data_IF_971896916422
#
_entry.id   IF_971896916422
#
_cell.length_a   1.000
_cell.length_b   1.000
_cell.length_c   1.000
_cell.angle_alpha   90.00
_cell.angle_beta   90.00
_cell.angle_gamma   90.00
#
_symmetry.space_group_name_H-M   'P 1'
#
loop_
_entity.id
_entity.type
_entity.pdbx_description
1 polymer ?
#
# COMPACT_ATOMS: atom_id res chain seq x y z
N UNK A 1 -19.82 45.57 39.37
CA UNK A 1 -20.45 45.25 37.83
C UNK A 1 -19.59 45.35 36.86
N UNK A 2 -18.14 44.42 36.47
CA UNK A 2 -17.37 44.92 35.34
C UNK A 2 -17.35 43.45 34.47
N UNK A 3 -17.84 43.93 33.38
CA UNK A 3 -17.27 42.88 32.41
C UNK A 3 -15.81 43.34 31.27
N UNK A 4 -15.28 42.22 31.54
CA UNK A 4 -13.34 42.41 31.07
C UNK A 4 -13.69 41.52 29.75
N UNK A 5 -12.84 42.19 28.92
CA UNK A 5 -12.08 41.30 27.94
C UNK A 5 -12.49 39.94 27.83
N UNK A 6 -13.05 39.42 26.51
CA UNK A 6 -12.50 37.84 26.27
C UNK A 6 -11.35 37.91 25.49
N UNK A 7 -10.16 37.13 25.53
CA UNK A 7 -9.17 37.34 24.60
C UNK A 7 -9.34 35.91 23.57
N UNK A 8 -8.53 35.56 22.76
CA UNK A 8 -8.52 34.93 21.74
C UNK A 8 -8.02 33.60 22.46
N UNK A 9 -8.23 32.74 20.98
CA UNK A 9 -8.00 30.83 21.08
C UNK A 9 -7.51 29.97 22.34
N UNK A 10 -8.39 29.09 21.60
CA UNK A 10 -8.46 27.80 21.66
C UNK A 10 -8.74 26.68 20.74
N UNK A 11 -8.16 25.72 20.17
CA UNK A 11 -8.38 24.41 20.62
C UNK A 11 -9.45 23.63 20.09
N UNK A 12 -9.37 22.58 18.67
CA UNK A 12 -10.25 21.45 18.07
C UNK A 12 -10.61 21.67 16.91
N UNK A 13 -9.81 20.66 16.02
CA UNK A 13 -10.50 19.61 15.03
C UNK A 13 -9.11 19.35 14.29
N UNK A 14 -8.36 18.36 14.67
CA UNK A 14 -9.28 16.98 13.92
C UNK A 14 -8.97 16.68 12.73
N UNK A 15 -7.84 16.18 12.13
CA UNK A 15 -7.30 15.07 11.17
C UNK A 15 -8.23 15.03 9.72
N UNK A 16 -7.49 15.95 9.21
CA UNK A 16 -7.51 16.19 7.69
C UNK A 16 -7.43 14.14 7.06
N UNK A 17 -8.51 14.26 6.44
CA UNK A 17 -8.39 12.64 5.96
C UNK A 17 -7.42 12.58 4.75
N UNK A 18 -5.94 12.57 4.29
CA UNK A 18 -5.37 12.19 3.95
C UNK A 18 -5.79 11.58 2.80
N UNK A 19 -5.76 12.26 1.58
CA UNK A 19 -6.24 11.65 0.23
C UNK A 19 -5.96 10.14 0.00
N UNK A 20 -6.81 9.37 0.28
CA UNK A 20 -7.12 7.61 -0.32
C UNK A 20 -6.87 7.07 -1.34
N UNK A 21 -6.44 8.18 -2.39
CA UNK A 21 -6.51 8.10 -3.90
C UNK A 21 -5.27 8.48 -4.42
N UNK A 22 -3.97 7.39 -4.57
CA UNK A 22 -3.02 7.41 -4.86
C UNK A 22 -1.81 6.50 -5.11
N UNK A 23 -2.02 5.62 -4.16
CA UNK A 23 -0.47 4.31 -3.65
C UNK A 23 -0.90 2.94 -3.67
N UNK A 24 -1.60 2.84 -4.91
CA UNK A 24 -1.37 0.79 -5.06
C UNK A 24 -0.28 1.02 -6.33
N UNK A 25 0.42 2.01 -6.82
CA UNK A 25 1.76 1.80 -7.37
C UNK A 25 2.54 0.68 -6.97
N UNK A 26 2.73 -0.27 -7.32
CA UNK A 26 3.48 -1.45 -7.45
C UNK A 26 4.92 -0.81 -6.91
N UNK A 27 5.21 -1.32 -5.58
CA UNK A 27 6.32 -0.41 -4.82
C UNK A 27 7.62 -0.98 -5.81
N UNK A 28 8.01 -1.99 -5.99
CA UNK A 28 8.91 -2.88 -6.95
C UNK A 28 8.65 -4.31 -7.84
N UNK A 29 8.83 -4.50 -8.60
CA UNK A 29 8.68 -5.54 -9.65
C UNK A 29 9.97 -6.35 -10.04
N UNK A 30 9.83 -7.55 -10.51
CA UNK A 30 10.65 -8.24 -11.18
C UNK A 30 10.88 -10.00 -11.04
N UNK A 31 11.53 -10.62 -11.89
CA UNK A 31 11.69 -11.72 -11.92
C UNK A 31 12.53 -12.55 -10.77
N UNK A 32 11.28 -13.53 -10.04
CA UNK A 32 12.18 -14.17 -8.68
C UNK A 32 11.80 -15.62 -9.17
N UNK A 33 12.52 -16.80 -8.82
CA UNK A 33 12.34 -18.22 -8.45
C UNK A 33 12.15 -18.44 -7.31
N UNK A 34 10.99 -19.08 -7.30
CA UNK A 34 10.32 -19.81 -6.28
C UNK A 34 9.87 -20.97 -6.15
N UNK A 35 10.04 -21.76 -5.06
CA UNK A 35 9.89 -23.21 -4.78
C UNK A 35 8.16 -23.82 -5.02
N UNK A 36 7.72 -24.40 -5.80
CA UNK A 36 6.44 -24.65 -5.40
C UNK A 36 5.99 -24.92 -3.74
N UNK A 37 4.96 -25.13 -3.49
CA UNK A 37 4.48 -25.58 -2.33
C UNK A 37 4.13 -26.90 -2.06
N UNK A 38 3.78 -27.77 -3.06
CA UNK A 38 3.13 -29.64 -3.32
C UNK A 38 4.65 -29.74 -3.91
N UNK A 39 4.85 -29.99 -5.04
CA UNK A 39 5.94 -30.17 -5.76
C UNK A 39 7.07 -29.11 -5.90
N UNK A 40 8.13 -29.44 -5.00
CA UNK A 40 9.40 -28.92 -4.81
C UNK A 40 10.24 -28.58 -6.08
N UNK A 41 9.51 -28.21 -7.14
CA UNK A 41 10.18 -27.39 -7.77
C UNK A 41 10.03 -26.08 -8.04
N UNK A 42 11.71 -25.89 -8.83
CA UNK A 42 11.56 -24.13 -8.88
C UNK A 42 11.05 -22.94 -10.32
N UNK A 43 10.42 -22.32 -9.95
CA UNK A 43 9.50 -21.63 -11.42
C UNK A 43 9.83 -20.42 -11.50
N UNK A 44 10.57 -19.98 -12.40
CA UNK A 44 10.59 -18.08 -12.59
C UNK A 44 9.12 -17.84 -12.21
N UNK A 45 8.66 -16.90 -12.04
CA UNK A 45 7.50 -15.90 -12.27
C UNK A 45 8.09 -14.22 -11.85
N UNK A 46 7.23 -13.49 -11.97
CA UNK A 46 7.32 -11.95 -12.21
C UNK A 46 6.53 -11.71 -10.67
N UNK A 47 6.97 -11.04 -10.19
CA UNK A 47 6.47 -10.68 -8.53
C UNK A 47 6.08 -9.46 -8.79
N UNK A 48 5.47 -8.46 -8.28
CA UNK A 48 4.92 -7.23 -7.74
C UNK A 48 4.52 -7.44 -6.21
N UNK A 49 5.21 -5.82 -5.70
CA UNK A 49 4.81 -5.70 -4.26
C UNK A 49 4.10 -4.73 -4.46
N UNK A 50 2.80 -4.36 -3.87
CA UNK A 50 1.51 -3.28 -3.77
C UNK A 50 1.35 -3.01 -2.28
N UNK A 51 1.53 -2.09 -1.49
CA UNK A 51 1.68 -2.16 -0.36
C UNK A 51 2.39 -3.15 0.06
N UNK A 52 1.51 -3.70 1.19
CA UNK A 52 2.35 -5.31 1.95
C UNK A 52 1.77 -6.83 1.45
N UNK A 53 1.59 -6.40 0.59
CA UNK A 53 0.72 -7.51 -0.13
C UNK A 53 1.57 -7.50 -1.98
N UNK A 54 1.94 -8.93 -1.28
CA UNK A 54 2.80 -9.82 -2.83
C UNK A 54 2.17 -10.84 -3.64
N UNK A 55 2.37 -10.23 -4.72
CA UNK A 55 1.71 -11.11 -6.05
C UNK A 55 2.88 -11.41 -6.83
N UNK A 56 1.84 -12.69 -7.47
CA UNK A 56 2.97 -13.33 -8.37
C UNK A 56 2.26 -13.60 -9.57
N UNK A 57 2.68 -13.69 -11.08
CA UNK A 57 2.04 -13.82 -12.42
C UNK A 57 3.29 -14.89 -13.28
N UNK A 58 2.48 -15.21 -13.98
CA UNK A 58 3.57 -16.43 -14.80
C UNK A 58 4.58 -15.57 -15.43
N UNK A 59 4.09 -14.18 -16.24
CA UNK A 59 4.58 -13.45 -16.86
C UNK A 59 4.48 -11.98 -16.68
N UNK A 60 4.90 -11.12 -17.02
CA UNK A 60 5.04 -9.29 -16.77
C UNK A 60 3.65 -8.67 -17.51
N UNK A 61 3.37 -9.57 -18.59
CA UNK A 61 1.85 -8.51 -19.15
C UNK A 61 0.54 -9.35 -18.45
N UNK A 62 0.86 -10.39 -17.48
CA UNK A 62 -0.32 -11.11 -16.75
C UNK A 62 -1.28 -10.43 -15.97
N UNK A 63 -2.17 -10.24 -16.19
CA UNK A 63 -3.49 -9.25 -14.91
C UNK A 63 -3.94 -9.96 -13.96
N UNK A 64 -3.75 -11.41 -14.33
CA UNK A 64 -4.56 -12.33 -13.28
C UNK A 64 -3.22 -12.83 -12.72
N UNK A 65 -3.35 -12.56 -10.88
CA UNK A 65 -2.10 -13.28 -10.03
C UNK A 65 -2.34 -14.86 -9.88
N UNK A 66 -1.52 -15.75 -10.09
CA UNK A 66 -1.65 -17.46 -9.43
C UNK A 66 -1.80 -17.51 -8.25
#
# INVERSE_FOLDING_TARGET
ESASLIMEEHNGSAESPQLNQGRHVAIKCGWLRKQGGFVKTWHTRWFVLKGEQLFYFKDEDETKPL
#
